data_IF_713670005630
#
_entry.id   IF_713670005630
#
_cell.length_a   1.000
_cell.length_b   1.000
_cell.length_c   1.000
_cell.angle_alpha   90.00
_cell.angle_beta   90.00
_cell.angle_gamma   90.00
#
_symmetry.space_group_name_H-M   'P 1'
#
loop_
_entity.id
_entity.type
_entity.pdbx_description
1 polymer ?
#
# COMPACT_ATOMS: atom_id res chain seq x y z
N UNK A 1 6.73 0.69 -19.82
CA UNK A 1 8.12 0.53 -18.59
C UNK A 1 9.12 1.20 -19.85
N UNK A 2 10.02 1.89 -18.89
CA UNK A 2 11.58 2.90 -19.60
C UNK A 2 12.69 2.08 -18.38
N UNK A 3 13.90 1.35 -18.48
CA UNK A 3 14.55 0.90 -17.94
C UNK A 3 15.71 1.87 -18.48
N UNK A 4 16.73 2.56 -17.31
CA UNK A 4 17.97 3.32 -17.50
C UNK A 4 19.06 2.11 -16.67
N UNK A 5 20.27 1.72 -17.55
CA UNK A 5 21.47 1.03 -17.39
C UNK A 5 22.16 2.43 -16.92
N UNK A 6 23.43 1.92 -15.60
CA UNK A 6 23.93 2.43 -14.90
C UNK A 6 25.40 2.25 -15.76
N UNK A 7 25.85 0.62 -16.85
CA UNK A 7 26.51 -0.17 -17.11
C UNK A 7 27.15 0.92 -18.07
N UNK A 8 28.21 0.51 -18.39
CA UNK A 8 29.00 1.23 -19.51
C UNK A 8 28.48 1.45 -20.77
N UNK A 9 28.76 1.61 -21.82
CA UNK A 9 28.19 0.86 -22.91
C UNK A 9 28.15 -0.26 -23.57
N UNK A 10 29.28 -1.25 -23.65
CA UNK A 10 29.84 -2.43 -23.97
C UNK A 10 28.34 -3.27 -22.76
N UNK A 11 28.91 -3.01 -21.96
CA UNK A 11 27.73 -4.02 -20.71
C UNK A 11 26.01 -3.76 -21.02
N UNK A 12 26.23 -2.75 -21.13
CA UNK A 12 24.90 -1.84 -21.84
C UNK A 12 24.16 -2.79 -22.87
N UNK A 13 24.65 -2.71 -23.90
CA UNK A 13 24.55 -3.20 -25.51
C UNK A 13 24.59 -4.48 -25.49
N UNK A 14 25.32 -5.42 -24.84
CA UNK A 14 25.28 -6.57 -24.33
C UNK A 14 24.32 -7.08 -23.77
N UNK A 15 24.12 -6.80 -22.79
CA UNK A 15 23.01 -7.48 -21.77
C UNK A 15 21.28 -6.82 -22.35
N UNK A 16 21.13 -6.04 -23.39
CA UNK A 16 19.90 -5.86 -23.91
C UNK A 16 19.29 -6.90 -24.88
N UNK A 17 20.29 -7.31 -25.72
CA UNK A 17 19.81 -8.70 -26.36
C UNK A 17 19.56 -10.33 -25.44
N UNK A 18 20.58 -10.27 -24.81
CA UNK A 18 20.53 -11.63 -23.53
C UNK A 18 19.88 -11.72 -22.50
N UNK A 19 18.87 -10.26 -21.90
CA UNK A 19 18.00 -10.63 -21.39
C UNK A 19 16.45 -10.09 -21.98
N UNK A 20 16.08 -10.21 -22.87
CA UNK A 20 14.83 -9.90 -24.20
C UNK A 20 14.31 -8.84 -23.88
N UNK A 21 14.67 -7.96 -23.63
CA UNK A 21 14.21 -6.74 -22.92
C UNK A 21 13.23 -6.41 -24.37
N UNK A 22 11.75 -6.28 -24.05
CA UNK A 22 10.97 -6.07 -25.03
C UNK A 22 10.33 -3.97 -24.51
N UNK A 23 10.83 -3.60 -23.66
CA UNK A 23 10.61 -2.40 -23.11
C UNK A 23 11.54 -1.52 -23.25
N UNK A 24 11.76 0.14 -23.68
CA UNK A 24 12.89 0.86 -23.71
C UNK A 24 13.48 0.97 -22.72
N UNK A 25 14.67 0.55 -23.05
CA UNK A 25 16.23 0.54 -22.31
C UNK A 25 16.98 1.39 -22.83
N UNK A 26 17.45 2.66 -22.01
CA UNK A 26 18.58 3.40 -22.08
C UNK A 26 19.48 3.44 -21.38
N UNK A 27 20.68 4.37 -21.87
CA UNK A 27 21.27 4.93 -20.86
C UNK A 27 21.92 6.45 -21.35
N UNK A 28 22.36 6.65 -20.43
CA UNK A 28 23.17 8.18 -19.98
C UNK A 28 24.38 8.12 -20.65
N UNK A 29 25.12 7.10 -20.35
CA UNK A 29 26.60 6.65 -20.14
C UNK A 29 27.26 7.42 -19.35
N UNK A 30 26.03 7.74 -18.20
CA UNK A 30 26.86 9.12 -16.89
C UNK A 30 27.75 7.80 -15.67
N UNK A 31 27.00 6.69 -16.06
CA UNK A 31 26.85 5.55 -15.10
C UNK A 31 25.99 6.14 -13.43
N UNK A 32 27.06 6.51 -12.26
CA UNK A 32 26.60 6.88 -11.44
C UNK A 32 25.98 8.33 -11.10
N UNK A 33 26.25 9.20 -12.20
CA UNK A 33 26.50 10.65 -12.52
C UNK A 33 24.90 10.65 -13.26
N UNK A 34 24.77 11.84 -13.48
CA UNK A 34 23.48 12.06 -14.52
C UNK A 34 21.78 11.57 -13.84
N UNK A 35 21.47 10.50 -14.45
CA UNK A 35 19.69 10.46 -14.09
C UNK A 35 19.81 9.32 -12.68
N UNK A 36 21.22 8.72 -12.43
CA UNK A 36 21.23 7.96 -11.15
C UNK A 36 21.40 9.39 -10.28
N UNK A 37 22.07 10.35 -10.41
CA UNK A 37 22.54 11.35 -9.59
C UNK A 37 21.13 12.49 -9.47
N UNK A 38 20.62 12.65 -10.48
CA UNK A 38 19.61 13.66 -10.49
C UNK A 38 17.92 12.87 -9.50
N UNK A 39 18.00 11.58 -9.67
CA UNK A 39 17.05 10.57 -9.07
C UNK A 39 17.51 10.23 -7.35
N UNK A 40 18.32 10.13 -7.17
CA UNK A 40 18.90 10.18 -5.80
C UNK A 40 19.30 8.60 -5.68
N UNK A 41 19.41 7.72 -6.77
CA UNK A 41 19.77 6.38 -6.55
C UNK A 41 21.26 5.70 -5.83
N UNK A 42 20.67 5.75 -4.54
CA UNK A 42 21.46 5.19 -3.23
C UNK A 42 21.62 3.50 -3.73
N UNK A 43 20.76 2.46 -4.56
CA UNK A 43 20.80 1.39 -4.72
C UNK A 43 20.12 0.86 -5.54
N UNK A 44 20.23 -0.51 -6.49
CA UNK A 44 19.60 -1.03 -7.23
C UNK A 44 19.03 -1.96 -7.12
N UNK A 45 17.71 -3.05 -8.00
CA UNK A 45 17.15 -2.11 -8.73
C UNK A 45 16.70 -1.04 -8.15
N UNK A 46 16.54 0.50 -8.75
CA UNK A 46 15.29 1.63 -8.14
C UNK A 46 14.10 1.88 -9.54
N UNK A 47 13.30 2.01 -8.37
CA UNK A 47 11.82 2.38 -9.35
C UNK A 47 11.53 3.88 -9.39
N UNK A 48 10.81 4.37 -10.09
CA UNK A 48 10.47 5.61 -10.13
C UNK A 48 8.79 5.61 -11.04
N UNK A 49 7.86 5.44 -10.28
CA UNK A 49 6.80 5.92 -11.20
C UNK A 49 6.02 7.27 -11.35
N UNK A 50 5.61 7.68 -12.76
CA UNK A 50 5.90 8.85 -12.99
C UNK A 50 4.26 8.99 -13.72
N UNK A 51 3.81 10.01 -13.45
CA UNK A 51 2.07 10.24 -13.78
C UNK A 51 2.29 10.48 -15.24
N UNK A 52 0.83 10.48 -15.98
CA UNK A 52 0.92 10.90 -17.17
C UNK A 52 1.03 12.58 -17.43
N UNK A 53 1.09 13.27 -16.18
CA UNK A 53 1.57 14.26 -16.51
C UNK A 53 3.01 14.61 -16.39
N UNK A 54 3.71 14.16 -15.92
CA UNK A 54 5.17 13.87 -16.08
C UNK A 54 5.80 14.18 -14.16
N UNK A 55 4.72 13.49 -13.51
CA UNK A 55 4.89 14.25 -12.22
C UNK A 55 5.57 12.73 -11.56
N UNK A 56 6.17 13.11 -10.65
CA UNK A 56 7.05 11.25 -9.83
C UNK A 56 5.77 11.54 -8.72
N UNK A 57 5.49 10.40 -8.89
CA UNK A 57 4.43 9.20 -7.55
C UNK A 57 4.68 9.15 -6.90
N UNK A 58 5.91 8.09 -6.92
CA UNK A 58 6.49 7.42 -5.98
C UNK A 58 7.87 6.93 -6.16
N UNK A 59 8.57 6.89 -5.41
CA UNK A 59 10.19 5.93 -5.69
C UNK A 59 10.44 5.29 -4.90
N UNK A 60 11.06 3.68 -4.87
CA UNK A 60 11.59 3.03 -4.03
C UNK A 60 13.00 2.61 -4.30
N UNK A 61 13.87 1.70 -3.20
CA UNK A 61 14.53 0.85 -4.10
C UNK A 61 14.72 -0.33 -3.60
N UNK A 62 15.20 -1.54 -4.27
CA UNK A 62 15.15 -2.95 -4.04
C UNK A 62 14.01 -3.69 -4.35
N UNK A 63 14.23 -5.21 -4.80
CA UNK A 63 13.41 -5.45 -5.69
C UNK A 63 12.82 -7.15 -5.20
N UNK A 64 11.93 -7.70 -4.02
CA UNK A 64 11.48 -8.78 -4.41
C UNK A 64 10.17 -9.40 -5.02
N UNK A 65 10.37 -10.64 -4.90
CA UNK A 65 9.34 -11.53 -6.53
C UNK A 65 7.85 -10.87 -6.33
N UNK A 66 7.32 -10.43 -6.73
CA UNK A 66 6.13 -10.16 -7.12
C UNK A 66 5.92 -8.49 -6.32
N UNK A 67 7.01 -7.97 -5.66
CA UNK A 67 6.80 -6.73 -5.03
C UNK A 67 6.56 -5.38 -6.25
N UNK A 68 7.22 -5.39 -7.25
CA UNK A 68 7.08 -4.11 -8.32
C UNK A 68 5.57 -4.05 -8.31
N UNK A 69 4.71 -5.54 -9.18
CA UNK A 69 3.06 -5.38 -9.20
C UNK A 69 2.42 -4.56 -7.95
N UNK A 70 2.80 -5.10 -7.01
CA UNK A 70 2.01 -4.55 -5.55
C UNK A 70 2.07 -3.28 -5.39
N UNK A 71 3.52 -2.66 -5.35
CA UNK A 71 3.42 -1.47 -5.70
C UNK A 71 3.05 -0.71 -6.57
N UNK A 72 3.16 -1.08 -8.07
CA UNK A 72 2.31 -0.46 -8.74
C UNK A 72 0.87 -0.93 -8.64
N UNK A 73 0.42 -1.45 -8.23
CA UNK A 73 -1.34 -1.51 -8.11
C UNK A 73 -1.92 -0.62 -7.64
N UNK A 74 -1.66 -0.25 -6.50
CA UNK A 74 -2.05 0.80 -5.70
C UNK A 74 -2.26 2.42 -6.60
N UNK A 75 -1.32 2.66 -7.38
CA UNK A 75 -1.91 3.79 -8.60
C UNK A 75 -2.26 3.76 -9.70
N UNK A 76 -2.09 2.52 -10.28
CA UNK A 76 -2.66 1.87 -11.62
C UNK A 76 -4.07 1.26 -11.52
N UNK A 77 -4.70 0.76 -10.77
CA UNK A 77 -5.78 0.05 -10.47
C UNK A 77 -6.67 0.94 -9.29
N UNK A 78 -6.30 1.99 -8.64
CA UNK A 78 -6.77 2.92 -8.22
C UNK A 78 -8.46 3.22 -8.90
N UNK A 79 -9.47 2.40 -8.11
CA UNK A 79 -10.52 2.91 -8.97
C UNK A 79 -10.95 4.33 -7.80
N UNK A 80 -12.22 4.34 -8.85
CA UNK A 80 -12.67 5.79 -8.97
C UNK A 80 -13.27 5.76 -7.12
N UNK A 81 -13.05 6.69 -6.38
CA UNK A 81 -12.82 6.83 -5.14
C UNK A 81 -15.05 7.27 -5.52
N UNK A 82 -15.75 6.09 -4.90
CA UNK A 82 -17.06 5.79 -5.30
C UNK A 82 -17.27 6.07 -3.46
N UNK A 83 -18.27 7.03 -3.30
CA UNK A 83 -19.16 7.29 -1.89
C UNK A 83 -20.34 6.17 -1.93
N UNK A 84 -20.92 5.22 -1.60
CA UNK A 84 -22.20 4.91 -1.76
C UNK A 84 -22.84 5.22 -0.60
N UNK A 85 -23.40 6.33 -0.10
CA UNK A 85 -24.68 6.40 0.82
C UNK A 85 -25.27 5.51 0.07
N UNK A 86 -25.69 4.25 1.16
CA UNK A 86 -26.99 3.51 1.21
C UNK A 86 -27.60 3.94 1.84
N UNK A 87 -29.47 4.44 1.50
CA UNK A 87 -30.35 5.31 1.74
C UNK A 87 -30.76 5.06 3.66
N UNK A 88 -30.09 3.98 4.04
CA UNK A 88 -30.24 3.82 5.42
C UNK A 88 -28.93 4.82 6.43
N UNK A 89 -29.72 6.02 6.97
CA UNK A 89 -29.19 7.00 7.93
C UNK A 89 -28.16 7.10 8.88
N UNK A 90 -28.08 5.36 9.14
CA UNK A 90 -27.11 4.71 10.16
C UNK A 90 -26.25 3.79 9.42
N UNK A 91 -25.48 4.04 8.24
CA UNK A 91 -24.82 2.86 7.44
C UNK A 91 -23.82 4.30 6.09
N UNK A 92 -22.55 4.36 6.64
CA UNK A 92 -21.35 4.94 5.92
C UNK A 92 -20.77 4.19 5.08
N UNK A 93 -20.85 4.02 4.04
CA UNK A 93 -19.75 3.37 3.76
C UNK A 93 -18.62 4.09 2.60
N UNK A 94 -17.25 3.33 2.26
CA UNK A 94 -16.61 4.81 1.60
C UNK A 94 -15.09 3.72 1.20
N UNK A 95 -15.24 3.35 -0.14
CA UNK A 95 -14.77 2.61 -0.51
C UNK A 95 -12.95 3.08 -1.21
N UNK A 96 -12.10 2.77 -1.06
CA UNK A 96 -10.61 2.99 -1.07
C UNK A 96 -10.48 4.81 -0.84
N UNK A 97 -10.78 4.54 0.42
CA UNK A 97 -10.48 6.15 1.21
C UNK A 97 -8.63 6.16 0.80
N UNK A 98 -8.58 7.52 0.83
CA UNK A 98 -7.01 8.04 0.79
C UNK A 98 -6.92 8.42 2.11
N UNK A 99 -5.53 8.51 2.29
CA UNK A 99 -5.12 8.52 3.81
C UNK A 99 -3.61 9.82 3.56
N UNK A 100 -3.19 9.85 4.90
CA UNK A 100 -1.87 11.23 4.94
C UNK A 100 -0.75 10.18 4.98
N UNK A 101 -0.53 8.68 5.67
CA UNK A 101 0.45 8.95 5.25
C UNK A 101 0.83 6.95 5.90
N UNK A 102 1.77 6.19 6.04
CA UNK A 102 1.97 4.45 5.91
C UNK A 102 3.21 4.81 6.25
N UNK A 103 3.43 3.82 7.22
CA UNK A 103 4.90 2.88 7.51
C UNK A 103 4.94 1.58 7.02
N UNK A 104 4.05 1.25 5.97
CA UNK A 104 3.77 0.06 5.37
C UNK A 104 3.41 0.16 4.07
N UNK A 105 4.03 -1.04 2.98
CA UNK A 105 3.58 -1.17 1.70
C UNK A 105 2.84 -2.54 1.84
N UNK A 106 2.66 -2.63 2.37
CA UNK A 106 2.07 -4.53 2.52
C UNK A 106 0.59 -4.67 2.58
N UNK A 107 -0.16 -3.22 3.56
CA UNK A 107 -2.29 -2.99 3.79
C UNK A 107 -2.41 -2.23 3.13
N UNK A 108 -3.33 -2.45 2.12
CA UNK A 108 -4.11 -1.40 1.55
C UNK A 108 -5.69 -1.33 2.22
N UNK A 109 -6.07 -0.04 2.77
CA UNK A 109 -7.46 -0.19 2.91
C UNK A 109 -8.39 -0.14 1.65
N UNK A 110 -9.06 -1.28 1.65
CA UNK A 110 -10.46 -1.13 0.47
C UNK A 110 -11.56 -0.63 0.58
N UNK A 111 -11.62 -0.53 1.55
CA UNK A 111 -13.17 -0.24 1.96
C UNK A 111 -13.61 -0.02 3.67
N UNK A 112 -13.79 0.95 4.16
CA UNK A 112 -14.30 1.14 5.36
C UNK A 112 -16.04 0.84 5.33
N UNK A 113 -16.92 0.45 6.78
CA UNK A 113 -18.13 0.73 6.96
C UNK A 113 -18.12 1.38 8.09
N UNK A 114 -19.09 2.30 8.63
CA UNK A 114 -19.61 2.67 9.45
C UNK A 114 -20.92 2.48 9.65
N UNK A 115 -21.25 1.88 11.19
CA UNK A 115 -22.72 1.52 11.70
C UNK A 115 -22.47 1.74 12.97
N UNK A 116 -24.25 2.38 13.55
CA UNK A 116 -24.36 2.19 14.85
C UNK A 116 -23.63 1.06 15.87
N UNK A 117 -23.15 -0.02 15.51
CA UNK A 117 -22.96 -0.70 15.63
C UNK A 117 -21.38 -1.85 16.01
N UNK A 118 -20.63 -1.04 14.48
CA UNK A 118 -19.30 -1.95 14.37
C UNK A 118 -18.97 -0.56 13.34
N UNK A 119 -17.71 -0.32 13.24
CA UNK A 119 -16.68 -0.26 12.57
C UNK A 119 -15.42 -1.26 11.72
N UNK A 120 -16.06 -1.55 10.42
CA UNK A 120 -15.47 -2.54 9.63
C UNK A 120 -14.48 -2.01 8.69
N UNK A 121 -13.03 -2.02 8.81
CA UNK A 121 -11.78 -2.06 7.95
C UNK A 121 -12.09 -3.23 6.81
N UNK A 122 -11.61 -3.11 6.09
CA UNK A 122 -11.75 -4.15 4.58
C UNK A 122 -10.35 -3.85 4.78
N UNK A 123 -9.52 -4.78 4.01
CA UNK A 123 -7.97 -5.02 3.59
C UNK A 123 -7.74 -5.68 2.85
N UNK A 124 -6.80 -5.41 1.72
CA UNK A 124 -5.65 -6.02 0.89
C UNK A 124 -4.25 -6.10 1.50
N UNK A 125 -4.16 -7.31 1.80
CA UNK A 125 -2.77 -7.76 2.22
C UNK A 125 -1.61 -8.25 1.10
N UNK A 126 -0.60 -7.61 0.82
CA UNK A 126 0.25 -8.22 -0.28
C UNK A 126 1.80 -7.71 0.39
N UNK A 127 2.21 -9.04 0.05
CA UNK A 127 3.53 -9.80 0.66
C UNK A 127 3.82 -10.68 -0.28
N UNK A 128 5.60 -10.92 -0.04
CA UNK A 128 6.19 -12.42 -0.41
C UNK A 128 4.89 -13.77 -0.28
N UNK A 129 5.00 -14.28 -1.76
CA UNK A 129 4.36 -15.59 -1.61
C UNK A 129 5.08 -16.68 -0.45
N UNK A 130 4.02 -17.67 -0.03
CA UNK A 130 4.35 -18.31 1.54
C UNK A 130 4.79 -17.45 2.72
N UNK A 131 5.14 -16.45 2.64
CA UNK A 131 5.47 -15.84 3.84
C UNK A 131 4.18 -15.39 4.67
N UNK A 132 4.55 -15.02 5.83
CA UNK A 132 3.55 -14.79 6.98
C UNK A 132 3.07 -13.38 6.67
N UNK A 133 2.45 -12.47 7.85
CA UNK A 133 2.40 -11.60 8.30
C UNK A 133 1.01 -11.79 9.77
N UNK A 134 1.16 -11.03 9.89
CA UNK A 134 0.44 -10.90 11.68
C UNK A 134 -0.32 -9.68 11.90
N UNK A 135 -1.67 -9.97 12.43
CA UNK A 135 -2.05 -8.52 12.59
C UNK A 135 -2.33 -9.06 14.40
N UNK A 136 -1.96 -7.55 15.28
CA UNK A 136 -2.08 -7.56 16.64
C UNK A 136 -2.98 -7.93 17.28
N UNK A 137 -3.59 -8.12 18.30
CA UNK A 137 -4.60 -8.52 19.33
C UNK A 137 -4.88 -7.10 19.57
N UNK A 138 -4.12 -6.06 19.63
CA UNK A 138 -4.47 -4.98 20.15
C UNK A 138 -4.41 -3.85 19.21
N UNK A 139 -4.74 -4.35 17.87
CA UNK A 139 -5.37 -2.91 16.76
C UNK A 139 -6.56 -2.16 17.65
N UNK A 140 -6.09 -1.24 16.73
CA UNK A 140 -7.38 -0.67 17.20
C UNK A 140 -7.14 0.93 16.00
N UNK A 141 -8.60 1.56 16.05
CA UNK A 141 -8.62 2.63 15.20
C UNK A 141 -8.49 4.04 16.18
N UNK A 142 -7.66 5.20 15.90
CA UNK A 142 -7.95 6.31 16.62
C UNK A 142 -8.62 7.58 15.60
N UNK A 143 -9.77 8.12 16.19
CA UNK A 143 -10.30 9.47 15.58
C UNK A 143 -9.33 10.80 15.74
N UNK A 144 -10.12 11.74 15.40
CA UNK A 144 -9.73 13.23 15.00
C UNK A 144 -9.45 13.42 16.29
N UNK A 145 -10.15 13.30 17.69
CA UNK A 145 -10.22 13.50 18.66
C UNK A 145 -9.20 13.11 19.67
N UNK A 146 -9.21 11.82 19.24
CA UNK A 146 -7.62 11.08 20.08
C UNK A 146 -8.57 9.98 20.38
N UNK A 147 -9.87 10.25 19.98
CA UNK A 147 -10.49 8.85 21.38
C UNK A 147 -9.94 7.10 20.24
N UNK A 148 -10.17 5.96 20.92
CA UNK A 148 -9.92 4.87 20.53
C UNK A 148 -10.79 3.74 20.38
N UNK A 149 -10.79 3.13 19.12
CA UNK A 149 -11.44 1.92 18.96
C UNK A 149 -11.29 0.79 19.24
N UNK A 150 -11.40 0.03 19.85
CA UNK A 150 -10.64 -1.78 19.88
C UNK A 150 -11.54 -2.55 19.02
N UNK A 151 -10.32 -3.20 18.60
CA UNK A 151 -10.42 -4.74 17.44
C UNK A 151 -11.45 -5.74 18.67
N UNK A 152 -12.45 -5.78 17.84
CA UNK A 152 -13.60 -6.59 18.65
C UNK A 152 -13.42 -7.99 17.61
N UNK A 153 -14.02 -7.91 16.47
CA UNK A 153 -13.56 -8.89 15.59
C UNK A 153 -12.79 -9.30 14.20
N UNK A 154 -12.39 -10.61 13.96
CA UNK A 154 -11.54 -10.34 12.50
C UNK A 154 -11.60 -11.32 11.71
N UNK A 155 -12.16 -11.09 10.25
CA UNK A 155 -12.59 -12.03 9.34
C UNK A 155 -10.89 -12.41 8.59
N UNK A 156 -11.21 -13.61 7.83
CA UNK A 156 -10.30 -13.86 6.82
C UNK A 156 -8.61 -14.04 7.63
N UNK A 157 -8.36 -13.21 8.58
CA UNK A 157 -7.34 -13.68 9.71
C UNK A 157 -6.94 -13.90 10.95
N UNK A 158 -6.23 -14.79 12.07
CA UNK A 158 -6.65 -14.73 13.44
C UNK A 158 -5.90 -13.52 13.74
N UNK A 159 -6.20 -13.06 14.65
CA UNK A 159 -5.06 -11.85 15.51
C UNK A 159 -4.43 -12.15 16.35
N UNK A 160 -3.19 -11.91 16.72
CA UNK A 160 -1.93 -13.01 17.05
C UNK A 160 -1.29 -13.87 16.79
N UNK A 161 -2.11 -14.55 15.47
CA UNK A 161 -1.37 -15.44 14.63
C UNK A 161 -0.42 -15.70 13.12
N UNK A 162 0.53 -16.24 13.15
CA UNK A 162 0.95 -16.00 11.93
C UNK A 162 0.04 -16.16 10.90
N UNK A 163 -0.47 -15.34 9.66
CA UNK A 163 -1.43 -15.88 8.94
C UNK A 163 0.24 -16.31 7.35
N UNK A 164 -0.11 -17.08 6.60
CA UNK A 164 0.79 -17.66 5.18
C UNK A 164 -0.05 -17.25 4.53
N UNK A 165 0.54 -16.20 3.29
CA UNK A 165 0.04 -15.88 3.02
C UNK A 165 0.03 -16.92 1.16
N UNK A 166 -1.21 -17.55 0.30
CA UNK A 166 -1.09 -18.22 -0.70
C UNK A 166 -0.06 -17.47 -2.02
N UNK A 167 0.30 -18.65 -2.84
CA UNK A 167 1.36 -18.97 -3.57
C UNK A 167 1.00 -17.52 -4.66
N UNK A 168 -0.27 -16.46 -4.75
CA UNK A 168 -0.41 -15.17 -5.45
C UNK A 168 0.06 -14.23 -4.51
N UNK A 169 0.90 -13.95 -3.00
CA UNK A 169 1.23 -13.57 -2.00
C UNK A 169 0.00 -12.11 -2.15
N UNK A 170 -0.79 -12.57 -2.51
CA UNK A 170 -2.24 -11.54 -1.65
C UNK A 170 -3.45 -11.86 -1.14
N UNK A 171 -3.71 -11.48 0.10
CA UNK A 171 -5.07 -11.98 0.78
C UNK A 171 -5.99 -10.86 0.87
N UNK A 172 -7.26 -10.80 1.70
CA UNK A 172 -7.71 -9.82 2.15
C UNK A 172 -8.57 -10.80 2.94
N UNK A 173 -8.50 -9.49 3.98
CA UNK A 173 -9.30 -9.61 5.35
C UNK A 173 -9.91 -8.58 6.30
N UNK A 174 -10.88 -8.69 6.93
CA UNK A 174 -11.46 -7.38 7.67
C UNK A 174 -10.99 -7.61 8.93
N UNK A 175 -11.16 -6.71 9.89
CA UNK A 175 -11.25 -6.39 11.51
C UNK A 175 -12.23 -5.21 11.68
N UNK A 176 -13.01 -5.74 12.50
CA UNK A 176 -14.16 -5.32 12.94
C UNK A 176 -13.91 -4.53 14.64
N UNK A 177 -13.95 -3.09 14.64
CA UNK A 177 -13.71 -2.25 15.83
C UNK A 177 -14.97 -2.17 16.10
N UNK A 178 -14.86 -1.36 17.86
CA UNK A 178 -16.04 -0.97 18.39
C UNK A 178 -16.45 0.65 17.26
N UNK A 179 -17.66 0.59 17.39
CA UNK A 179 -18.27 1.92 16.04
C UNK A 179 -17.65 3.22 16.38
N UNK A 180 -17.27 3.94 15.37
CA UNK A 180 -16.44 5.36 15.12
C UNK A 180 -18.21 5.97 14.95
N UNK A 181 -17.97 7.28 15.61
CA UNK A 181 -19.55 7.84 15.15
C UNK A 181 -19.28 8.41 13.63
N UNK A 182 -20.73 8.26 13.22
CA UNK A 182 -21.03 8.58 11.85
C UNK A 182 -20.45 9.54 10.94
N UNK A 183 -20.26 10.77 11.70
CA UNK A 183 -19.66 11.85 11.30
C UNK A 183 -18.26 12.13 11.64
N UNK A 184 -17.69 10.94 11.83
CA UNK A 184 -16.12 10.80 11.90
C UNK A 184 -15.60 11.67 10.68
N UNK A 185 -14.75 12.44 10.10
CA UNK A 185 -14.53 12.84 8.86
C UNK A 185 -12.95 12.09 8.76
N UNK A 186 -12.11 11.19 9.69
CA UNK A 186 -10.87 10.26 9.49
C UNK A 186 -10.38 9.97 10.73
N UNK A 187 -9.52 9.27 10.47
CA UNK A 187 -9.35 8.00 11.63
C UNK A 187 -7.59 7.35 11.66
N UNK A 188 -6.94 7.07 12.41
CA UNK A 188 -5.96 6.58 12.06
C UNK A 188 -5.71 5.12 12.57
N UNK A 189 -5.53 3.75 11.20
CA UNK A 189 -5.12 2.64 12.11
C UNK A 189 -4.07 2.35 12.35
N UNK A 190 -3.78 1.83 13.60
CA UNK A 190 -2.84 1.10 14.51
C UNK A 190 -2.63 -0.46 14.67
N UNK A 191 -1.81 -1.35 14.04
CA UNK A 191 -1.71 -2.69 14.52
C UNK A 191 -1.79 -2.89 15.72
N UNK A 192 -1.20 -1.76 16.94
CA UNK A 192 -0.16 -1.90 18.39
C UNK A 192 0.67 -0.52 18.65
N UNK A 193 1.53 -1.17 19.50
CA UNK A 193 2.09 0.09 20.03
C UNK A 193 3.27 -0.02 20.40
N UNK A 194 4.33 -0.92 19.19
CA UNK A 194 5.58 -1.20 18.68
C UNK A 194 6.33 -0.42 17.78
N UNK A 195 7.30 -0.16 17.60
CA UNK A 195 7.90 1.00 16.49
C UNK A 195 7.68 0.25 15.33
N UNK A 196 7.75 -1.22 15.07
CA UNK A 196 7.61 -1.34 13.56
C UNK A 196 6.23 -1.77 13.43
N UNK A 197 4.95 -1.61 14.24
CA UNK A 197 3.46 -2.16 14.10
C UNK A 197 3.58 -1.17 13.23
N UNK A 198 2.32 -1.80 11.95
CA UNK A 198 2.06 -0.83 11.11
C UNK A 198 0.90 0.12 11.41
N UNK A 199 0.55 0.67 11.02
CA UNK A 199 0.37 2.60 10.88
C UNK A 199 -0.38 2.94 9.42
N UNK A 200 -1.48 3.43 9.49
CA UNK A 200 -2.04 4.49 8.13
C UNK A 200 -3.21 5.18 9.07
N UNK A 201 -2.12 6.96 8.70
CA UNK A 201 -2.60 7.82 9.39
C UNK A 201 -3.52 8.81 8.43
N UNK A 202 -4.67 9.29 8.99
CA UNK A 202 -5.49 9.98 8.08
C UNK A 202 -6.58 9.44 7.24
N UNK A 203 -7.00 8.07 7.26
CA UNK A 203 -7.33 7.54 6.73
C UNK A 203 -9.15 8.46 6.33
N UNK A 204 -9.01 9.17 5.07
CA UNK A 204 -10.03 9.53 4.94
C UNK A 204 -11.63 9.58 4.43
N UNK A 205 -12.78 9.38 5.43
CA UNK A 205 -14.03 9.11 5.30
C UNK A 205 -15.21 10.14 4.69
N UNK A 206 -14.46 11.16 4.20
CA UNK A 206 -14.96 12.05 3.65
C UNK A 206 -14.54 12.51 2.31
N UNK A 207 -15.34 12.57 1.13
CA UNK A 207 -14.91 13.17 -0.52
C UNK A 207 -14.79 14.61 -0.18
#
# INVERSE_FOLDING_TARGET
IISVSSDTQNRWKAASPQHEMTWQNLSDLKQTAGLYAVYDVNGIPNYVLISPEGKIVKMWSGYGKGSLKLKMRRYLDAPKREMSITGDTNRKVVNHPSFESTNTDILEVKQVELTDTATIVHFYAYYIPKYWIQVSVNAKLVDEQGASYTLQKADGITPGKHFFLPESGEAEFSLTFKPLPIKTKSFNFTEGTAKNDWQINGIKLNI
#
